data_IF_577858778055
#
_entry.id   IF_577858778055
#
_cell.length_a   1.000
_cell.length_b   1.000
_cell.length_c   1.000
_cell.angle_alpha   90.00
_cell.angle_beta   90.00
_cell.angle_gamma   90.00
#
_symmetry.space_group_name_H-M   'P 1'
#
loop_
_entity.id
_entity.type
_entity.pdbx_description
1 polymer ?
#
# COMPACT_ATOMS: atom_id res chain seq x y z
N UNK A 1 -13.50 -6.42 -18.34
CA UNK A 1 -11.75 -6.88 -17.65
C UNK A 1 -11.56 -6.14 -16.92
N UNK A 2 -11.28 -6.98 -15.39
CA UNK A 2 -10.80 -6.32 -14.42
C UNK A 2 -9.67 -5.39 -14.27
N UNK A 3 -9.05 -4.75 -13.35
CA UNK A 3 -8.03 -4.38 -13.39
C UNK A 3 -7.42 -4.07 -12.06
N UNK A 4 -6.32 -3.36 -11.94
CA UNK A 4 -5.66 -3.15 -10.48
C UNK A 4 -5.12 -1.71 -10.70
N UNK A 5 -5.23 -0.59 -10.00
CA UNK A 5 -4.93 0.99 -9.94
C UNK A 5 -4.32 0.64 -8.95
N UNK A 6 -2.94 1.06 -8.85
CA UNK A 6 -2.05 1.72 -7.94
C UNK A 6 -1.27 2.84 -8.27
N UNK A 7 -1.90 3.59 -6.90
CA UNK A 7 -1.03 5.22 -6.60
C UNK A 7 -0.32 4.94 -5.90
N UNK A 8 0.92 4.95 -5.67
CA UNK A 8 2.23 5.40 -4.44
C UNK A 8 2.91 5.94 -4.74
N UNK A 9 2.98 7.49 -3.73
CA UNK A 9 4.16 7.98 -3.23
C UNK A 9 4.76 7.53 -2.20
N UNK A 10 6.07 7.32 -2.05
CA UNK A 10 6.77 6.68 -1.13
C UNK A 10 8.66 7.00 -0.85
N UNK A 11 8.76 8.18 -0.10
CA UNK A 11 9.94 8.75 0.21
C UNK A 11 10.31 7.88 0.89
N UNK A 12 11.75 7.43 1.35
CA UNK A 12 13.07 6.53 1.72
C UNK A 12 14.07 7.57 2.03
N UNK A 13 14.43 6.56 3.37
CA UNK A 13 15.39 7.65 4.19
C UNK A 13 16.63 7.58 3.15
N UNK A 14 17.05 8.92 3.34
CA UNK A 14 18.55 8.96 2.25
C UNK A 14 19.53 8.64 2.98
N UNK A 15 19.44 8.18 4.59
CA UNK A 15 20.38 7.62 5.56
C UNK A 15 20.86 6.37 5.46
N UNK A 16 19.20 5.55 4.89
CA UNK A 16 19.59 4.38 4.60
C UNK A 16 19.67 3.71 3.56
N UNK A 17 19.55 4.84 2.13
CA UNK A 17 20.15 4.25 1.13
C UNK A 17 20.60 5.37 0.17
N UNK A 18 21.91 5.39 -0.27
CA UNK A 18 22.73 5.92 -1.25
C UNK A 18 21.76 6.02 -2.68
N UNK A 19 22.62 6.89 -3.34
CA UNK A 19 21.94 7.42 -4.94
C UNK A 19 21.90 6.08 -5.78
N UNK A 20 22.63 5.48 -5.44
CA UNK A 20 23.38 4.68 -6.63
C UNK A 20 21.85 3.17 -6.38
N UNK A 21 22.28 2.87 -5.12
CA UNK A 21 21.53 2.03 -4.59
C UNK A 21 19.63 2.54 -4.59
N UNK A 22 19.61 3.43 -4.35
CA UNK A 22 17.60 4.23 -4.72
C UNK A 22 17.42 3.85 -6.37
N UNK A 23 18.78 3.96 -7.28
CA UNK A 23 18.36 4.20 -8.11
C UNK A 23 18.01 2.71 -8.61
N UNK A 24 19.22 1.67 -8.40
CA UNK A 24 18.40 0.66 -8.35
C UNK A 24 17.45 -0.28 -7.81
N UNK A 25 17.01 0.05 -6.95
CA UNK A 25 15.77 -0.12 -6.16
C UNK A 25 14.59 0.32 -7.12
N UNK A 26 14.60 1.45 -7.83
CA UNK A 26 13.46 2.03 -8.26
C UNK A 26 13.43 1.30 -9.33
N UNK A 27 14.75 0.93 -10.61
CA UNK A 27 14.49 0.00 -11.77
C UNK A 27 13.97 -1.21 -10.95
N UNK A 28 14.44 -1.39 -9.65
CA UNK A 28 13.59 -3.18 -9.63
C UNK A 28 11.94 -2.98 -9.53
N UNK A 29 11.65 -1.60 -8.71
CA UNK A 29 10.53 -1.89 -8.72
C UNK A 29 9.10 -1.65 -10.05
N UNK A 30 10.19 -0.97 -10.61
CA UNK A 30 9.28 -0.59 -11.85
C UNK A 30 9.09 -2.11 -12.88
N UNK A 31 10.37 -2.37 -13.22
CA UNK A 31 10.65 -4.31 -13.74
C UNK A 31 9.31 -5.05 -13.23
N UNK A 32 9.19 -4.96 -11.48
CA UNK A 32 8.07 -5.51 -11.31
C UNK A 32 6.69 -5.43 -11.63
N UNK A 33 6.48 -4.18 -12.16
CA UNK A 33 5.44 -3.67 -12.63
C UNK A 33 5.50 -3.77 -14.26
N UNK A 34 6.15 -3.22 -15.14
CA UNK A 34 6.40 -3.52 -16.27
C UNK A 34 5.75 -4.60 -17.42
N UNK A 35 6.35 -5.87 -16.29
CA UNK A 35 5.95 -7.07 -16.64
C UNK A 35 4.28 -7.24 -16.69
N UNK A 36 3.74 -6.39 -16.52
CA UNK A 36 2.36 -6.65 -15.90
C UNK A 36 1.54 -6.12 -17.35
N UNK A 37 0.58 -6.51 -18.15
CA UNK A 37 -0.40 -6.34 -18.78
C UNK A 37 -1.06 -5.05 -18.55
N UNK A 38 -0.96 -4.02 -19.66
CA UNK A 38 -1.59 -2.69 -19.46
C UNK A 38 -2.89 -2.96 -19.49
N UNK A 39 -3.64 -2.37 -18.63
CA UNK A 39 -5.25 -1.88 -18.76
C UNK A 39 -5.59 -0.87 -19.28
N UNK A 40 -6.38 -0.66 -20.57
CA UNK A 40 -6.72 0.46 -21.31
C UNK A 40 -5.25 1.59 -21.69
N UNK A 41 -5.81 2.28 -22.45
CA UNK A 41 -4.76 4.17 -22.64
C UNK A 41 -5.02 4.77 -21.82
N UNK A 42 -4.43 4.21 -20.57
CA UNK A 42 -5.17 5.21 -18.95
C UNK A 42 -3.41 6.50 -18.92
N UNK A 43 -3.19 6.76 -18.96
CA UNK A 43 -1.75 7.57 -18.68
C UNK A 43 -1.06 6.60 -17.20
N UNK A 44 -0.06 5.92 -18.04
CA UNK A 44 0.61 5.79 -16.68
C UNK A 44 1.81 5.98 -16.49
N UNK A 45 2.02 6.19 -15.15
CA UNK A 45 3.07 7.70 -14.47
C UNK A 45 3.98 6.36 -13.78
N UNK A 46 5.36 6.02 -14.32
CA UNK A 46 5.58 5.29 -12.96
C UNK A 46 7.32 6.76 -13.21
N UNK A 47 8.03 7.09 -11.84
CA UNK A 47 9.15 7.74 -12.09
C UNK A 47 9.33 8.09 -10.53
N UNK A 48 10.60 8.56 -10.18
CA UNK A 48 11.71 8.89 -8.63
C UNK A 48 12.48 10.48 -9.32
N UNK A 49 11.91 10.70 -8.03
CA UNK A 49 13.64 12.03 -7.58
C UNK A 49 14.37 11.34 -6.96
N UNK A 50 15.61 11.78 -7.65
CA UNK A 50 16.89 10.92 -7.15
C UNK A 50 17.18 12.00 -5.65
N UNK A 51 17.11 12.74 -5.91
CA UNK A 51 16.94 14.60 -4.84
C UNK A 51 17.06 13.51 -3.53
N UNK A 52 14.94 13.28 -3.14
CA UNK A 52 14.38 12.89 -2.41
C UNK A 52 13.78 11.74 -1.99
N UNK A 53 14.78 11.08 -2.74
CA UNK A 53 14.79 9.31 -2.74
C UNK A 53 13.31 9.23 -2.80
N UNK A 54 12.51 9.32 -3.61
CA UNK A 54 10.76 9.88 -3.60
C UNK A 54 10.80 8.33 -4.94
N UNK A 55 9.67 7.18 -4.61
CA UNK A 55 9.32 6.33 -5.65
C UNK A 55 7.61 6.97 -5.62
N UNK A 56 7.43 7.37 -7.53
CA UNK A 56 6.19 7.54 -7.95
C UNK A 56 5.21 6.19 -8.42
N UNK A 57 4.22 5.93 -8.23
CA UNK A 57 3.64 5.26 -8.92
C UNK A 57 2.31 5.33 -9.37
N UNK A 58 1.59 5.55 -10.43
CA UNK A 58 0.22 5.74 -10.71
C UNK A 58 -0.14 5.00 -12.12
N UNK A 59 -0.14 3.65 -12.17
CA UNK A 59 -0.39 2.74 -13.06
C UNK A 59 -2.26 1.74 -12.68
N UNK A 60 -2.38 1.76 -14.10
CA UNK A 60 -3.55 0.88 -14.22
C UNK A 60 -3.20 -0.74 -15.25
N UNK A 61 -3.03 -1.84 -14.20
CA UNK A 61 -2.60 -3.34 -15.11
C UNK A 61 -4.13 -4.06 -15.06
N UNK A 62 -4.03 -5.03 -15.92
CA UNK A 62 -5.08 -5.97 -15.92
C UNK A 62 -5.14 -6.56 -14.60
N UNK A 63 -5.93 -7.09 -14.13
CA UNK A 63 -6.09 -7.55 -12.60
C UNK A 63 -6.08 -9.73 -12.75
N UNK A 64 -4.50 -9.86 -13.08
CA UNK A 64 -4.46 -11.18 -13.17
C UNK A 64 -4.34 -11.40 -11.72
N UNK A 65 -4.34 -12.67 -10.99
CA UNK A 65 -4.12 -12.97 -9.85
C UNK A 65 -2.89 -12.88 -9.57
N UNK A 66 -1.22 -12.54 -10.35
CA UNK A 66 -0.18 -12.35 -10.17
C UNK A 66 0.22 -10.64 -9.38
N UNK A 67 -0.80 -9.62 -10.41
CA UNK A 67 -0.24 -8.31 -9.64
C UNK A 67 -0.38 -7.93 -8.38
N UNK A 68 -1.47 -8.37 -7.45
CA UNK A 68 -1.61 -8.07 -5.93
C UNK A 68 -0.11 -8.73 -5.36
N UNK A 69 0.19 -9.69 -6.15
CA UNK A 69 1.44 -10.72 -5.61
C UNK A 69 2.71 -9.56 -5.95
N UNK A 70 2.57 -9.26 -7.24
CA UNK A 70 3.78 -8.55 -7.35
C UNK A 70 3.99 -6.70 -7.11
N UNK A 71 2.44 -6.36 -6.71
CA UNK A 71 2.45 -5.36 -5.76
C UNK A 71 2.90 -5.36 -4.42
N UNK A 72 3.01 -6.63 -3.77
CA UNK A 72 3.46 -7.05 -2.16
C UNK A 72 4.96 -7.02 -2.27
N UNK A 73 5.30 -7.86 -3.53
CA UNK A 73 6.58 -7.77 -4.01
C UNK A 73 7.30 -6.97 -4.20
N UNK A 74 6.56 -5.70 -4.54
CA UNK A 74 7.57 -4.20 -4.64
C UNK A 74 7.47 -3.08 -3.57
N UNK A 75 6.28 -3.45 -2.41
CA UNK A 75 6.33 -2.59 -1.10
C UNK A 75 7.18 -3.65 -0.17
N UNK A 76 7.53 -4.81 -0.09
CA UNK A 76 8.99 -5.70 0.72
C UNK A 76 10.26 -4.66 0.26
N UNK A 77 10.09 -4.83 -1.33
CA UNK A 77 11.48 -4.27 -1.54
C UNK A 77 11.64 -2.83 -0.70
N UNK A 78 10.71 -2.08 -0.94
CA UNK A 78 10.55 -0.71 -0.48
C UNK A 78 10.92 -0.56 1.19
N UNK A 79 10.18 -1.30 1.84
CA UNK A 79 9.83 -1.01 3.06
C UNK A 79 11.34 -1.22 4.22
N UNK A 80 12.28 -2.06 3.49
CA UNK A 80 13.33 -1.91 4.02
C UNK A 80 14.23 -0.49 4.22
N UNK A 81 13.68 0.56 3.37
CA UNK A 81 14.11 1.84 3.44
C UNK A 81 13.49 2.89 3.48
N UNK A 82 12.53 2.43 4.33
CA UNK A 82 11.24 3.66 4.99
C UNK A 82 12.29 4.64 5.62
N UNK A 83 11.72 6.01 5.55
CA UNK A 83 11.81 6.87 6.71
C UNK A 83 10.41 7.10 7.72
N UNK A 84 10.69 6.13 8.60
CA UNK A 84 9.24 6.82 9.65
C UNK A 84 9.25 6.12 11.00
N UNK A 85 9.19 7.12 11.45
CA UNK A 85 8.49 6.41 13.12
C UNK A 85 7.02 6.81 13.05
N UNK A 86 6.96 7.66 12.30
CA UNK A 86 5.48 7.91 12.25
C UNK A 86 4.48 7.92 11.73
N UNK A 87 3.09 7.44 11.83
CA UNK A 87 1.76 7.28 10.34
C UNK A 87 1.92 7.71 9.57
N UNK A 88 2.35 7.13 8.10
CA UNK A 88 2.35 8.17 6.73
C UNK A 88 1.61 7.01 5.92
N UNK A 89 0.47 7.91 5.29
CA UNK A 89 -0.49 6.90 3.94
C UNK A 89 0.78 6.93 3.05
N UNK A 90 0.81 6.32 2.25
CA UNK A 90 1.80 5.70 0.56
C UNK A 90 1.35 5.86 -0.21
N UNK A 91 0.35 5.45 -0.41
CA UNK A 91 -1.04 5.72 -1.15
C UNK A 91 -2.34 5.01 -1.26
N UNK A 92 -2.64 4.18 -2.35
CA UNK A 92 -3.86 3.25 -2.77
C UNK A 92 -3.72 1.66 -3.51
N UNK A 93 -4.85 1.41 -3.48
CA UNK A 93 -4.49 0.45 -4.77
C UNK A 93 -6.04 -0.39 -4.57
N UNK A 94 -6.18 0.47 -5.94
CA UNK A 94 -8.33 -0.08 -6.37
C UNK A 94 -8.04 -1.54 -7.03
N UNK A 95 -9.23 -2.51 -6.56
CA UNK A 95 -9.07 -3.59 -7.47
C UNK A 95 -10.72 -3.25 -7.61
N UNK A 96 -10.45 -3.43 -9.45
CA UNK A 96 -12.12 -3.47 -9.84
C UNK A 96 -13.24 -4.56 -9.87
N UNK A 97 -12.03 -5.62 -9.84
CA UNK A 97 -12.91 -7.18 -9.37
C UNK A 97 -14.00 -7.37 -8.02
N UNK A 98 -14.07 -6.18 -7.23
CA UNK A 98 -14.74 -6.43 -6.08
C UNK A 98 -15.01 -5.59 -5.35
N UNK A 99 -14.67 -4.18 -6.67
CA UNK A 99 -14.53 -2.80 -6.13
C UNK A 99 -14.61 -2.09 -5.01
N UNK A 100 -12.99 -2.58 -4.54
CA UNK A 100 -12.88 -2.32 -3.11
C UNK A 100 -10.84 -1.52 -3.60
N UNK A 101 -10.97 -0.67 -2.51
CA UNK A 101 -10.08 -0.11 -2.31
C UNK A 101 -9.27 -0.46 -0.79
N UNK A 102 -7.98 -0.75 -1.15
CA UNK A 102 -6.53 -1.19 -0.14
C UNK A 102 -5.55 0.38 0.00
N UNK A 103 -6.11 0.74 0.87
CA UNK A 103 -4.71 1.77 1.81
C UNK A 103 -3.76 1.36 2.24
N UNK A 104 -2.07 2.36 1.94
CA UNK A 104 -1.24 1.72 2.10
C UNK A 104 -0.75 2.51 2.89
N UNK A 105 -0.32 2.27 3.77
CA UNK A 105 0.40 2.82 5.28
C UNK A 105 1.60 2.24 5.22
N UNK A 106 2.95 3.29 5.95
CA UNK A 106 3.98 3.60 6.90
C UNK A 106 3.55 3.58 8.26
N UNK A 107 3.97 2.58 9.30
CA UNK A 107 3.93 3.32 10.75
C UNK A 107 5.27 1.92 11.09
N UNK A 108 6.33 3.05 12.31
CA UNK A 108 7.70 2.32 12.57
C UNK A 108 8.44 1.63 11.97
N UNK A 109 8.90 2.12 10.73
CA UNK A 109 9.29 1.23 9.17
C UNK A 109 8.58 0.12 8.80
N UNK A 110 7.07 -0.56 9.48
CA UNK A 110 6.41 -1.42 8.92
C UNK A 110 5.26 -0.99 7.52
N UNK A 111 4.95 -1.45 6.27
CA UNK A 111 4.07 -0.99 5.73
C UNK A 111 2.61 -2.16 6.51
N UNK A 112 1.80 -1.73 5.79
CA UNK A 112 0.54 -2.15 6.29
C UNK A 112 -0.59 -1.59 5.24
N UNK A 113 -1.56 -2.70 4.93
CA UNK A 113 -2.52 -2.84 4.11
C UNK A 113 -3.78 -2.67 4.76
N UNK A 114 -4.44 -1.83 4.47
CA UNK A 114 -5.64 -1.36 5.33
C UNK A 114 -6.97 -1.55 4.04
N UNK A 115 -7.97 -2.21 4.31
CA UNK A 115 -9.11 -2.50 3.50
C UNK A 115 -10.60 -2.61 4.15
N UNK A 116 -11.88 -2.44 3.45
CA UNK A 116 -13.43 -2.35 4.55
C UNK A 116 -13.41 -3.71 4.11
N UNK A 117 -13.88 -4.79 4.32
CA UNK A 117 -14.71 -5.83 4.58
C UNK A 117 -15.97 -5.74 5.42
N UNK A 118 -17.00 -6.52 4.80
CA UNK A 118 -17.72 -7.19 5.43
C UNK A 118 -17.20 -8.80 6.63
N UNK A 119 -17.95 -8.13 7.96
CA UNK A 119 -17.43 -9.65 8.64
C UNK A 119 -18.29 -10.38 9.23
N UNK A 120 -18.01 -11.73 9.90
CA UNK A 120 -18.93 -12.59 9.81
C UNK A 120 -20.15 -12.54 10.28
N UNK A 121 -20.31 -11.13 11.10
CA UNK A 121 -21.53 -11.16 11.87
C UNK A 121 -22.22 -9.61 10.94
N UNK A 122 -22.30 -9.88 9.18
CA UNK A 122 -22.54 -8.83 8.70
C UNK A 122 -22.06 -7.07 9.33
N UNK A 123 -21.25 -7.24 10.11
CA UNK A 123 -20.75 -5.72 10.45
C UNK A 123 -19.33 -5.78 9.36
N UNK A 124 -19.05 -4.20 9.43
CA UNK A 124 -17.88 -3.63 8.63
C UNK A 124 -17.03 -3.91 9.39
N UNK A 125 -15.92 -4.36 9.21
CA UNK A 125 -15.10 -4.32 9.36
C UNK A 125 -13.37 -3.96 8.97
N UNK A 126 -12.79 -2.86 9.48
CA UNK A 126 -11.45 -2.53 9.42
C UNK A 126 -10.57 -3.95 9.67
N UNK A 127 -10.04 -4.14 8.23
CA UNK A 127 -8.53 -5.29 8.26
C UNK A 127 -7.40 -4.62 8.02
N UNK A 128 -6.71 -5.12 8.76
CA UNK A 128 -5.24 -4.51 8.76
C UNK A 128 -4.16 -5.29 8.90
N UNK A 129 -3.10 -5.65 7.56
CA UNK A 129 -2.48 -6.82 7.73
C UNK A 129 -1.10 -6.30 7.00
N UNK A 130 0.04 -7.04 7.74
CA UNK A 130 1.22 -5.98 7.20
C UNK A 130 2.06 -7.41 6.46
N UNK A 131 2.71 -6.98 5.65
CA UNK A 131 3.66 -7.67 4.61
C UNK A 131 4.31 -8.86 4.83
N UNK A 132 4.29 -9.17 5.97
CA UNK A 132 4.56 -10.58 7.01
C UNK A 132 3.52 -11.58 6.68
N UNK A 133 2.31 -11.04 6.21
CA UNK A 133 0.56 -11.88 6.10
C UNK A 133 0.13 -11.81 7.50
N UNK A 134 0.58 -11.27 8.91
CA UNK A 134 -0.22 -11.17 9.92
C UNK A 134 -1.37 -9.89 9.59
N UNK A 135 -2.18 -10.39 10.54
CA UNK A 135 -3.17 -9.51 9.74
C UNK A 135 -4.28 -9.29 11.42
N UNK A 136 -5.08 -8.18 11.76
CA UNK A 136 -5.87 -8.08 12.92
C UNK A 136 -7.20 -7.44 12.00
N UNK A 137 -8.42 -6.81 12.76
CA UNK A 137 -9.85 -7.52 12.27
C UNK A 137 -10.07 -6.40 13.52
N UNK A 138 -10.69 -4.93 13.04
CA UNK A 138 -11.46 -4.10 13.71
C UNK A 138 -12.92 -3.82 13.32
N UNK A 139 -13.80 -4.08 14.27
CA UNK A 139 -15.41 -3.55 14.27
C UNK A 139 -15.39 -2.02 14.50
N UNK A 140 -15.92 -1.60 13.13
CA UNK A 140 -15.85 -0.08 12.73
C UNK A 140 -17.28 0.51 12.67
N UNK A 141 -18.47 -0.91 12.95
CA UNK A 141 -19.95 -0.02 13.14
C UNK A 141 -20.09 1.10 13.41
N UNK A 142 -19.73 1.39 14.69
CA UNK A 142 -20.14 2.55 15.21
C UNK A 142 -18.92 3.92 14.87
N UNK A 143 -18.10 3.63 13.89
CA UNK A 143 -17.70 4.58 12.82
C UNK A 143 -18.60 4.93 12.04
N UNK A 144 -19.22 3.69 11.01
CA UNK A 144 -19.67 4.45 9.74
C UNK A 144 -21.23 4.89 9.93
N UNK A 145 -21.07 5.24 11.46
CA UNK A 145 -22.59 6.34 11.20
C UNK A 145 -22.24 7.60 11.29
N UNK A 146 -20.68 7.84 11.86
CA UNK A 146 -20.46 9.36 11.21
C UNK A 146 -19.64 9.57 10.33
N UNK A 147 -19.37 8.74 9.49
CA UNK A 147 -18.65 8.77 8.31
C UNK A 147 -16.89 8.30 8.40
N UNK A 148 -16.99 7.20 7.54
CA UNK A 148 -15.05 6.88 7.74
C UNK A 148 -14.42 7.58 7.42
N UNK A 149 -13.85 8.38 8.07
CA UNK A 149 -12.97 9.40 7.56
C UNK A 149 -11.16 8.88 7.37
N UNK A 150 -10.35 9.52 6.99
CA UNK A 150 -8.80 8.52 6.92
C UNK A 150 -8.37 8.82 8.10
N UNK A 151 -9.07 9.60 9.53
CA UNK A 151 -8.12 9.61 10.07
C UNK A 151 -8.51 8.52 11.41
N UNK A 152 -10.11 8.45 10.75
CA UNK A 152 -10.31 6.78 11.91
C UNK A 152 -9.37 5.57 11.31
N UNK A 153 -8.91 5.46 10.10
CA UNK A 153 -8.08 4.45 9.73
C UNK A 153 -6.69 4.31 9.54
N UNK A 154 -6.29 5.35 10.18
CA UNK A 154 -5.02 5.83 10.66
C UNK A 154 -5.14 5.57 11.81
N UNK A 155 -5.94 5.81 12.73
CA UNK A 155 -5.33 5.40 14.43
C UNK A 155 -5.90 3.74 14.72
N UNK A 156 -6.40 2.85 13.74
CA UNK A 156 -6.11 1.38 14.10
C UNK A 156 -5.31 0.91 13.77
N UNK A 157 -4.78 1.88 12.38
CA UNK A 157 -3.49 1.04 12.07
C UNK A 157 -2.19 1.00 12.91
N UNK A 158 -2.20 2.25 13.54
CA UNK A 158 -1.69 2.60 14.97
C UNK A 158 -1.70 1.43 16.35
N UNK A 159 -2.69 1.20 16.36
CA UNK A 159 -3.65 0.10 17.37
C UNK A 159 -2.65 -1.34 16.60
N UNK A 160 -3.27 -1.43 15.02
CA UNK A 160 -2.32 -2.82 14.86
C UNK A 160 -1.51 -3.01 15.14
N UNK A 161 -0.68 -2.40 15.07
CA UNK A 161 0.90 -2.30 15.49
C UNK A 161 1.35 -2.44 16.26
N UNK A 162 0.90 -2.32 17.58
CA UNK A 162 1.27 -2.47 18.99
C UNK A 162 0.11 -4.04 19.11
N UNK A 163 -0.75 -4.48 18.61
CA UNK A 163 -0.89 -5.72 18.67
C UNK A 163 -0.32 -6.70 18.02
N UNK A 164 0.23 -6.61 16.63
CA UNK A 164 1.49 -6.93 15.65
C UNK A 164 2.76 -7.55 15.93
N UNK A 165 3.14 -6.61 17.18
CA UNK A 165 4.53 -6.85 17.42
C UNK A 165 4.16 -6.97 19.11
N UNK A 166 3.43 -7.34 19.57
CA UNK A 166 3.34 -7.59 20.55
C UNK A 166 3.90 -8.93 20.96
#
# INVERSE_FOLDING_TARGET
MNYLKVNLTVSLDENKINEKKFTKLATRVFDVFSNLSNYMSSEQKMGFVINTRTIEINISKVENGSCYKKLQKSLKLIEKYLENDDLKKLGSVYCSLNDKEILVFSFKNIIYLSDIVEGEKKNTVQRIMNLKGQEVVFNIDSIHKEGIDEKSMESTVVVAHLTLNN
#
